data_IF_392544067973
#
_entry.id   IF_392544067973
#
_cell.length_a   1.000
_cell.length_b   1.000
_cell.length_c   1.000
_cell.angle_alpha   90.00
_cell.angle_beta   90.00
_cell.angle_gamma   90.00
#
_symmetry.space_group_name_H-M   'P 1'
#
loop_
_entity.id
_entity.type
_entity.pdbx_description
1 polymer ?
#
# COMPACT_ATOMS: atom_id res chain seq x y z
N UNK A 1 -29.86 -8.90 -13.93
CA UNK A 1 -28.74 -8.20 -14.70
C UNK A 1 -27.75 -8.05 -13.60
N UNK A 2 -26.04 -8.88 -14.25
CA UNK A 2 -25.32 -9.29 -13.62
C UNK A 2 -24.75 -7.83 -12.93
N UNK A 3 -25.06 -7.87 -11.55
CA UNK A 3 -24.57 -6.55 -10.71
C UNK A 3 -22.96 -5.90 -10.94
N UNK A 4 -22.43 -7.44 -10.82
CA UNK A 4 -20.99 -7.54 -10.99
C UNK A 4 -20.25 -6.48 -12.45
N UNK A 5 -20.77 -6.99 -13.52
CA UNK A 5 -20.59 -6.11 -14.38
C UNK A 5 -20.73 -4.67 -14.75
N UNK A 6 -22.02 -4.35 -13.75
CA UNK A 6 -22.47 -2.98 -14.19
C UNK A 6 -21.38 -1.79 -12.88
N UNK A 7 -21.11 -2.25 -12.23
CA UNK A 7 -20.28 -2.34 -10.79
C UNK A 7 -18.94 -2.09 -11.66
N UNK A 8 -18.39 -2.73 -11.97
CA UNK A 8 -16.87 -3.04 -12.63
C UNK A 8 -16.86 -1.91 -13.54
N UNK A 9 -18.17 -1.98 -14.49
CA UNK A 9 -17.92 -1.34 -15.91
C UNK A 9 -18.19 0.68 -15.45
N UNK A 10 -19.03 0.82 -14.34
CA UNK A 10 -19.31 1.96 -13.85
C UNK A 10 -18.21 2.37 -12.90
N UNK A 11 -17.26 1.69 -12.14
CA UNK A 11 -16.09 2.36 -11.31
C UNK A 11 -14.53 2.48 -11.80
N UNK A 12 -14.59 1.87 -13.19
CA UNK A 12 -13.46 1.49 -13.52
C UNK A 12 -12.65 2.99 -13.84
N UNK A 13 -13.20 4.11 -13.93
CA UNK A 13 -12.22 4.82 -14.21
C UNK A 13 -11.91 5.45 -12.61
N UNK A 14 -12.50 5.00 -11.95
CA UNK A 14 -12.25 5.58 -10.42
C UNK A 14 -10.83 4.41 -9.88
N UNK A 15 -10.88 2.91 -10.02
CA UNK A 15 -10.61 2.37 -9.82
C UNK A 15 -9.00 2.84 -10.51
N UNK A 16 -9.34 3.00 -11.81
CA UNK A 16 -7.73 3.09 -12.51
C UNK A 16 -7.35 4.60 -11.94
N UNK A 17 -7.73 5.60 -11.47
CA UNK A 17 -7.16 6.72 -10.85
C UNK A 17 -6.59 6.39 -9.29
N UNK A 18 -6.93 5.76 -8.55
CA UNK A 18 -6.65 5.02 -7.36
C UNK A 18 -5.34 4.28 -7.67
N UNK A 19 -5.35 3.39 -8.56
CA UNK A 19 -4.41 2.58 -9.14
C UNK A 19 -3.31 3.04 -9.09
N UNK A 20 -3.52 3.90 -10.53
CA UNK A 20 -2.23 4.89 -11.13
C UNK A 20 -1.58 5.91 -9.88
N UNK A 21 -2.46 6.49 -9.26
CA UNK A 21 -1.71 7.24 -7.91
C UNK A 21 -1.42 6.87 -7.12
N UNK A 22 -1.35 5.28 -6.42
CA UNK A 22 -0.96 4.32 -5.61
C UNK A 22 0.52 4.88 -5.98
N UNK A 23 0.95 3.98 -7.19
CA UNK A 23 2.21 4.03 -7.93
C UNK A 23 2.78 5.15 -8.34
N UNK A 24 2.02 6.23 -8.58
CA UNK A 24 2.42 7.93 -9.28
C UNK A 24 3.31 8.53 -7.29
N UNK A 25 2.68 8.07 -6.63
CA UNK A 25 3.22 8.51 -5.42
C UNK A 25 4.58 7.77 -4.61
N UNK A 26 4.97 6.37 -5.03
CA UNK A 26 5.78 5.89 -4.67
C UNK A 26 6.73 6.16 -5.89
N UNK A 27 6.70 6.65 -7.20
CA UNK A 27 7.45 7.09 -7.93
C UNK A 27 8.10 8.28 -7.76
N UNK A 28 7.12 9.32 -6.88
CA UNK A 28 7.51 10.44 -6.32
C UNK A 28 8.72 10.31 -5.10
N UNK A 29 8.56 9.50 -4.50
CA UNK A 29 9.63 9.60 -3.43
C UNK A 29 10.70 9.18 -3.87
N UNK A 30 10.62 7.60 -4.68
CA UNK A 30 11.87 7.19 -5.76
C UNK A 30 12.54 8.68 -6.19
N UNK A 31 11.64 9.52 -6.89
CA UNK A 31 12.11 10.56 -7.95
C UNK A 31 12.92 12.13 -6.96
N UNK A 32 12.33 12.23 -5.58
CA UNK A 32 13.08 12.74 -4.99
C UNK A 32 14.30 12.03 -4.11
N UNK A 33 14.47 10.78 -3.84
CA UNK A 33 15.21 10.41 -3.00
C UNK A 33 16.53 10.79 -3.95
N UNK A 34 15.99 9.97 -5.41
CA UNK A 34 17.50 10.04 -6.25
C UNK A 34 17.64 11.02 -6.60
N UNK A 35 16.76 12.74 -6.80
CA UNK A 35 17.23 14.56 -6.70
C UNK A 35 18.19 14.42 -5.60
N UNK A 36 17.77 14.57 -4.65
CA UNK A 36 18.64 14.89 -3.36
C UNK A 36 20.49 13.65 -3.29
N UNK A 37 20.47 12.76 -3.22
CA UNK A 37 21.58 11.83 -3.82
C UNK A 37 22.33 12.49 -5.10
N UNK A 38 21.48 13.02 -6.25
CA UNK A 38 22.68 13.47 -7.27
C UNK A 38 22.80 15.07 -7.15
N UNK A 39 22.37 15.66 -5.99
CA UNK A 39 22.56 17.16 -5.88
C UNK A 39 23.93 16.78 -4.70
N UNK A 40 23.84 15.79 -3.77
CA UNK A 40 24.69 15.36 -2.86
C UNK A 40 26.41 15.30 -3.87
N UNK A 41 25.99 14.23 -4.60
CA UNK A 41 26.88 13.65 -4.99
C UNK A 41 27.99 14.56 -5.75
N UNK A 42 27.12 16.03 -6.57
CA UNK A 42 27.60 16.96 -7.28
C UNK A 42 28.19 18.06 -6.62
N UNK A 43 27.58 18.44 -5.26
CA UNK A 43 28.70 19.12 -4.54
C UNK A 43 29.47 18.80 -3.88
N UNK A 44 29.44 17.74 -3.32
CA UNK A 44 30.62 17.10 -2.35
C UNK A 44 30.92 16.24 -3.07
N UNK A 45 31.51 15.39 -4.50
CA UNK A 45 31.76 14.59 -4.72
C UNK A 45 32.59 13.47 -3.97
N UNK A 46 31.82 13.48 -2.96
CA UNK A 46 32.17 11.85 -2.20
C UNK A 46 31.55 10.48 -2.31
N UNK A 47 32.20 9.44 -2.25
CA UNK A 47 31.32 8.24 -2.25
C UNK A 47 30.63 7.81 -4.17
N UNK A 48 31.45 8.45 -5.28
CA UNK A 48 30.69 8.55 -6.32
C UNK A 48 30.24 7.20 -6.98
N UNK A 49 31.40 5.59 -6.50
CA UNK A 49 30.82 4.56 -6.76
C UNK A 49 29.31 3.93 -6.25
N UNK A 50 29.41 4.52 -5.08
CA UNK A 50 28.32 4.02 -4.09
C UNK A 50 27.02 4.72 -4.61
N UNK A 51 27.00 6.03 -4.72
CA UNK A 51 26.37 6.68 -5.32
C UNK A 51 25.47 6.80 -6.76
N UNK A 52 26.40 6.36 -7.62
CA UNK A 52 26.40 5.65 -9.01
C UNK A 52 25.88 3.98 -9.07
N UNK A 53 25.81 3.20 -8.04
CA UNK A 53 24.83 1.89 -7.92
C UNK A 53 23.51 2.63 -7.10
N UNK A 54 23.46 3.28 -6.41
CA UNK A 54 22.43 3.39 -5.51
C UNK A 54 21.52 4.15 -6.37
N UNK A 55 21.94 5.17 -7.42
CA UNK A 55 21.12 5.79 -8.72
C UNK A 55 20.82 4.53 -9.66
N UNK A 56 21.52 3.90 -9.64
CA UNK A 56 20.82 2.81 -11.01
C UNK A 56 20.16 1.76 -10.33
N UNK A 57 20.39 1.26 -9.05
CA UNK A 57 18.65 0.59 -8.02
C UNK A 57 17.89 1.66 -8.46
N UNK A 58 17.90 2.88 -7.82
CA UNK A 58 16.81 3.69 -8.07
C UNK A 58 15.76 3.95 -9.04
N UNK A 59 16.66 4.17 -10.10
CA UNK A 59 16.12 3.75 -11.50
C UNK A 59 15.23 2.99 -12.22
N UNK A 60 16.17 1.88 -11.60
CA UNK A 60 15.79 0.58 -11.62
C UNK A 60 14.14 0.26 -11.04
N UNK A 61 14.34 0.15 -9.72
CA UNK A 61 12.79 0.73 -9.13
C UNK A 61 11.73 1.17 -9.60
N UNK A 62 12.08 2.88 -10.37
CA UNK A 62 11.34 3.66 -10.74
C UNK A 62 10.87 2.56 -12.25
N UNK A 63 11.49 2.56 -13.12
CA UNK A 63 10.87 1.59 -14.42
C UNK A 63 10.24 0.88 -13.73
N UNK A 64 10.24 -0.21 -12.75
CA UNK A 64 9.82 -1.30 -12.23
C UNK A 64 8.21 -0.86 -11.71
N UNK A 65 8.11 0.17 -10.97
CA UNK A 65 6.96 0.94 -10.62
C UNK A 65 6.39 1.23 -11.74
N UNK A 66 6.71 1.83 -12.65
CA UNK A 66 6.03 2.39 -14.52
C UNK A 66 5.30 1.14 -14.66
N UNK A 67 6.27 0.03 -15.36
CA UNK A 67 5.42 -1.05 -15.67
C UNK A 67 4.74 -1.77 -14.65
N UNK A 68 4.63 -1.76 -13.34
CA UNK A 68 3.12 -2.06 -12.82
C UNK A 68 2.27 -1.27 -12.74
N UNK A 69 2.26 0.09 -12.90
CA UNK A 69 1.09 1.00 -13.08
C UNK A 69 0.70 0.74 -14.26
N UNK A 70 1.26 0.75 -15.51
CA UNK A 70 0.66 0.31 -16.69
C UNK A 70 0.11 -1.18 -16.78
N UNK A 71 0.32 -1.85 -15.68
CA UNK A 71 -0.67 -2.87 -15.87
C UNK A 71 -2.21 -3.49 -15.14
N UNK A 72 -2.54 -2.09 -15.04
CA UNK A 72 -4.18 -1.95 -14.88
C UNK A 72 -4.76 -2.35 -15.33
N UNK A 73 -4.81 -2.27 -16.79
CA UNK A 73 -6.15 -3.45 -17.22
C UNK A 73 -6.40 -5.21 -17.05
N UNK A 74 -4.95 -5.68 -16.86
CA UNK A 74 -4.56 -6.73 -16.81
C UNK A 74 -5.18 -7.29 -15.35
N UNK A 75 -4.37 -6.50 -14.59
CA UNK A 75 -5.47 -6.71 -13.02
C UNK A 75 -6.44 -6.18 -13.02
N UNK A 76 -7.15 -5.64 -13.50
CA UNK A 76 -8.44 -4.94 -13.39
C UNK A 76 -9.86 -6.07 -14.41
N UNK A 77 -9.21 -6.80 -14.96
CA UNK A 77 -9.99 -7.77 -15.43
C UNK A 77 -9.84 -9.22 -14.58
N UNK A 78 -8.73 -9.84 -14.21
CA UNK A 78 -8.43 -10.95 -13.26
C UNK A 78 -9.66 -10.51 -12.27
N UNK A 79 -9.37 -9.49 -11.57
CA UNK A 79 -10.55 -9.06 -10.88
C UNK A 79 -11.84 -9.43 -11.19
N UNK A 80 -12.34 -8.85 -12.47
CA UNK A 80 -13.73 -9.05 -12.80
C UNK A 80 -14.06 -10.53 -12.83
N UNK A 81 -12.48 -11.22 -13.91
CA UNK A 81 -13.24 -12.36 -14.06
C UNK A 81 -13.44 -13.55 -12.55
N UNK A 82 -12.70 -12.83 -11.60
CA UNK A 82 -12.76 -14.01 -10.21
C UNK A 82 -14.15 -13.84 -9.65
N UNK A 83 -15.03 -12.28 -9.82
CA UNK A 83 -16.07 -12.09 -9.19
C UNK A 83 -17.55 -12.50 -10.75
N UNK A 84 -17.21 -13.52 -11.24
CA UNK A 84 -17.85 -13.80 -12.06
C UNK A 84 -17.75 -15.56 -12.17
N UNK A 85 -19.04 -16.54 -12.34
CA UNK A 85 -20.19 -15.90 -12.80
C UNK A 85 -20.88 -15.82 -11.43
N UNK A 86 -20.45 -15.40 -9.85
CA UNK A 86 -21.32 -15.37 -8.44
C UNK A 86 -19.73 -14.05 -7.94
N UNK A 87 -20.31 -13.18 -7.19
CA UNK A 87 -19.50 -12.43 -6.57
C UNK A 87 -19.11 -12.91 -5.43
N UNK A 88 -17.77 -12.57 -5.43
CA UNK A 88 -17.22 -13.42 -4.07
C UNK A 88 -17.43 -12.40 -3.23
N UNK A 89 -18.10 -12.20 -1.91
CA UNK A 89 -18.47 -11.90 -0.81
C UNK A 89 -17.75 -11.88 0.61
N UNK A 90 -16.79 -10.97 0.84
CA UNK A 90 -15.75 -11.18 1.43
C UNK A 90 -16.74 -10.74 3.25
N UNK A 91 -15.90 -10.88 4.43
CA UNK A 91 -16.23 -10.72 5.78
C UNK A 91 -15.09 -9.80 5.81
N UNK A 92 -15.91 -8.69 6.67
CA UNK A 92 -14.84 -7.62 6.54
C UNK A 92 -14.66 -7.45 8.42
N UNK A 93 -13.42 -7.61 8.65
CA UNK A 93 -13.66 -7.34 9.90
C UNK A 93 -12.23 -5.96 10.88
N UNK A 94 -12.79 -4.93 11.19
CA UNK A 94 -11.72 -3.83 10.81
C UNK A 94 -11.19 -3.75 12.37
N UNK A 95 -9.78 -3.78 11.97
CA UNK A 95 -8.59 -3.53 12.84
C UNK A 95 -8.07 -1.78 13.08
N UNK A 96 -7.66 -1.69 13.78
CA UNK A 96 -6.84 0.03 14.03
C UNK A 96 -6.58 0.64 12.73
N UNK A 97 -5.86 -0.03 11.63
CA UNK A 97 -5.60 0.38 10.67
C UNK A 97 -4.97 -0.43 9.29
N UNK A 98 -6.23 -1.27 9.35
CA UNK A 98 -6.57 -1.90 8.29
C UNK A 98 -7.84 -2.43 8.66
N UNK A 99 -8.22 -3.17 7.14
CA UNK A 99 -9.64 -3.66 7.17
C UNK A 99 -8.91 -5.46 6.87
N UNK A 100 -9.49 -5.93 8.03
CA UNK A 100 -9.05 -7.70 7.44
C UNK A 100 -10.19 -8.04 6.66
N UNK A 101 -9.78 -8.59 4.94
CA UNK A 101 -10.84 -9.30 4.74
C UNK A 101 -10.77 -10.68 4.14
N UNK A 102 -11.73 -11.77 4.43
CA UNK A 102 -11.70 -13.04 4.51
C UNK A 102 -12.98 -13.27 3.96
N UNK A 103 -12.42 -14.61 2.74
CA UNK A 103 -13.68 -14.89 2.18
C UNK A 103 -14.43 -15.59 3.02
N UNK A 104 -15.39 -16.21 2.60
CA UNK A 104 -16.45 -16.69 3.84
C UNK A 104 -15.85 -18.66 4.13
N UNK A 105 -15.33 -18.97 2.81
CA UNK A 105 -14.87 -19.93 2.41
C UNK A 105 -13.53 -20.46 2.78
N UNK A 106 -12.35 -19.19 3.08
CA UNK A 106 -11.57 -19.19 3.27
C UNK A 106 -10.87 -18.54 4.21
N UNK A 107 -10.18 -18.97 5.33
CA UNK A 107 -9.38 -18.25 6.33
C UNK A 107 -8.31 -16.92 5.88
N UNK A 108 -7.48 -17.02 4.98
CA UNK A 108 -6.08 -16.36 4.48
C UNK A 108 -6.97 -14.81 4.67
N UNK A 109 -6.73 -14.23 5.31
CA UNK A 109 -7.12 -12.92 5.70
C UNK A 109 -5.85 -11.80 4.79
N UNK A 110 -6.30 -11.19 3.58
CA UNK A 110 -6.23 -10.41 3.10
C UNK A 110 -6.07 -9.09 3.74
N UNK A 111 -5.34 -8.11 4.21
CA UNK A 111 -5.07 -6.78 4.85
C UNK A 111 -5.42 -5.73 3.86
N UNK A 112 -5.99 -4.74 3.95
CA UNK A 112 -6.31 -3.34 3.23
C UNK A 112 -6.05 -2.34 4.38
N UNK A 113 -5.33 -1.38 3.82
CA UNK A 113 -4.78 -0.20 4.49
C UNK A 113 -6.12 0.32 4.75
N UNK A 114 -6.42 0.84 5.56
CA UNK A 114 -7.49 1.92 5.73
C UNK A 114 -6.94 3.31 5.19
N UNK A 115 -5.90 3.73 5.05
CA UNK A 115 -5.67 4.62 4.40
C UNK A 115 -5.62 4.50 2.88
N UNK A 116 -6.16 5.50 1.68
CA UNK A 116 -6.38 5.06 0.24
C UNK A 116 -7.58 4.36 0.34
N UNK A 117 -8.90 3.61 0.88
CA UNK A 117 -9.83 3.21 0.37
C UNK A 117 -10.94 3.54 0.34
N UNK A 118 -12.09 3.27 -0.29
CA UNK A 118 -13.17 3.55 -0.97
C UNK A 118 -14.01 2.71 -0.80
N UNK A 119 -15.20 3.22 -0.28
CA UNK A 119 -16.19 1.92 -0.40
C UNK A 119 -17.17 2.41 -1.64
N UNK A 120 -17.41 1.98 -2.53
CA UNK A 120 -18.01 2.65 -3.81
C UNK A 120 -19.70 1.52 -3.15
N UNK A 121 -20.76 2.34 -3.48
CA UNK A 121 -22.17 1.34 -3.85
C UNK A 121 -22.22 0.34 -4.53
N UNK A 122 -22.89 -0.33 -4.38
CA UNK A 122 -22.79 -1.37 -5.56
C UNK A 122 -24.33 -1.16 -6.08
N UNK A 123 -24.95 -1.78 -7.64
CA UNK A 123 -25.93 -1.75 -7.45
C UNK A 123 -26.71 -2.45 -7.11
N UNK A 124 -26.14 -4.08 -6.47
CA UNK A 124 -27.20 -4.68 -5.48
C UNK A 124 -26.95 -4.08 -4.18
N UNK A 125 -27.91 -3.37 -3.55
CA UNK A 125 -28.21 -2.79 -2.68
C UNK A 125 -27.65 -3.19 -1.20
N UNK A 126 -27.36 -4.56 -0.90
CA UNK A 126 -27.66 -5.19 0.05
C UNK A 126 -25.58 -5.07 0.09
N UNK A 127 -24.83 -4.71 -0.83
CA UNK A 127 -23.58 -5.16 -0.50
C UNK A 127 -22.76 -3.80 -1.17
N UNK A 128 -21.55 -3.98 -1.08
CA UNK A 128 -20.71 -2.41 -1.17
C UNK A 128 -19.22 -2.85 -1.95
N UNK A 129 -18.42 -2.45 -2.84
CA UNK A 129 -17.47 -2.32 -3.26
C UNK A 129 -16.60 -1.97 -2.55
N UNK A 130 -15.58 -2.59 -1.87
CA UNK A 130 -14.52 -1.92 -1.32
C UNK A 130 -13.66 -2.05 -2.28
N UNK A 131 -12.74 -1.09 -2.58
CA UNK A 131 -11.39 -0.92 -3.20
C UNK A 131 -10.30 0.28 -2.76
N UNK A 132 -9.31 -0.94 -2.33
CA UNK A 132 -8.01 -0.79 -1.57
C UNK A 132 -6.71 -1.12 -1.86
N UNK A 133 -5.38 -0.88 -0.92
CA UNK A 133 -4.72 -1.36 -1.60
C UNK A 133 -4.40 -2.11 -0.04
N UNK A 134 -3.38 -3.31 -0.34
CA UNK A 134 -3.25 -3.88 0.80
C UNK A 134 -1.93 -3.57 1.54
N UNK A 135 -1.83 -3.68 2.96
CA UNK A 135 -1.02 -3.54 3.78
C UNK A 135 0.91 -3.41 3.56
N UNK A 136 0.48 -4.42 2.60
CA UNK A 136 2.32 -5.01 2.52
C UNK A 136 2.87 -3.98 1.64
N UNK A 137 3.71 -3.52 2.15
CA UNK A 137 5.09 -2.68 1.27
C UNK A 137 5.42 -3.19 -0.11
N UNK A 138 5.45 -4.56 0.12
CA UNK A 138 6.43 -5.64 -1.34
C UNK A 138 5.22 -6.37 -2.08
N UNK A 139 4.00 -6.00 -1.82
CA UNK A 139 2.73 -6.98 -2.54
C UNK A 139 3.21 -6.41 -4.19
N UNK A 140 3.29 -7.75 -5.30
CA UNK A 140 3.13 -7.60 -6.43
C UNK A 140 2.14 -7.04 -7.27
N UNK A 141 1.07 -7.02 -6.12
CA UNK A 141 -0.27 -6.77 -6.92
C UNK A 141 -1.34 -6.15 -5.13
N UNK A 142 -0.78 -4.87 -5.16
CA UNK A 142 -1.22 -4.25 -4.43
C UNK A 142 -2.65 -3.79 -3.96
N UNK A 143 -3.58 -3.64 -5.39
CA UNK A 143 -4.97 -3.34 -5.37
C UNK A 143 -5.51 -5.15 -5.09
N UNK A 144 -6.69 -4.54 -3.96
CA UNK A 144 -7.86 -4.96 -3.78
C UNK A 144 -9.11 -4.69 -3.84
N UNK A 145 -10.07 -5.43 -4.24
CA UNK A 145 -11.47 -5.26 -4.32
C UNK A 145 -12.48 -6.20 -4.23
N UNK A 146 -12.95 -6.02 -3.37
CA UNK A 146 -13.97 -6.83 -2.57
C UNK A 146 -15.47 -6.32 -2.40
N UNK A 147 -16.45 -7.37 -2.70
CA UNK A 147 -17.80 -7.07 -1.59
C UNK A 147 -18.02 -7.60 -0.51
N UNK A 148 -18.62 -6.37 0.02
CA UNK A 148 -19.06 -7.15 1.79
C UNK A 148 -20.28 -6.31 1.93
N UNK A 149 -21.11 -6.80 2.79
CA UNK A 149 -22.34 -6.34 3.52
C UNK A 149 -21.92 -5.29 4.40
N UNK A 150 -22.20 -4.01 4.11
CA UNK A 150 -21.68 -3.32 5.41
C UNK A 150 -22.05 -3.15 6.82
N UNK A 151 -23.56 -4.24 6.68
CA UNK A 151 -24.11 -4.37 7.67
C UNK A 151 -23.32 -5.52 9.29
N UNK A 152 -22.75 -6.44 8.18
CA UNK A 152 -22.11 -7.53 8.91
C UNK A 152 -20.61 -7.25 8.83
N UNK A 153 -20.31 -5.81 9.00
CA UNK A 153 -18.93 -5.28 9.50
C UNK A 153 -18.25 -5.63 11.00
N UNK A 154 -17.20 -6.55 11.40
CA UNK A 154 -17.40 -6.85 12.61
C UNK A 154 -16.01 -6.18 13.26
N UNK A 155 -15.54 -6.17 14.07
CA UNK A 155 -14.27 -5.28 14.92
C UNK A 155 -13.45 -6.65 15.18
N UNK A 156 -12.41 -6.00 15.23
CA UNK A 156 -11.38 -6.79 16.03
C UNK A 156 -11.35 -6.51 17.80
N UNK A 157 -11.34 -7.71 18.42
CA UNK A 157 -11.89 -7.28 19.98
C UNK A 157 -10.85 -6.71 20.35
N UNK A 158 -9.17 -7.14 20.49
CA UNK A 158 -8.51 -6.11 20.81
C UNK A 158 -8.86 -4.11 20.20
N UNK A 159 -9.10 -4.24 19.24
CA UNK A 159 -9.64 -2.82 18.47
C UNK A 159 -10.85 -2.52 19.23
N UNK A 160 -11.97 -3.37 19.28
CA UNK A 160 -13.12 -2.93 19.99
C UNK A 160 -12.82 -2.16 21.21
N UNK A 161 -12.29 -2.63 22.19
CA UNK A 161 -11.75 -2.32 23.44
C UNK A 161 -10.85 -1.20 23.81
N UNK A 162 -10.05 -1.40 22.76
CA UNK A 162 -9.21 0.24 22.36
C UNK A 162 -9.85 1.02 22.26
N UNK A 163 -10.59 1.39 21.38
CA UNK A 163 -11.98 2.22 20.60
C UNK A 163 -12.64 3.04 21.60
N UNK A 164 -13.14 2.17 22.81
CA UNK A 164 -13.66 2.19 23.96
C UNK A 164 -12.77 2.93 25.15
N UNK A 165 -11.33 3.39 24.95
CA UNK A 165 -10.22 4.31 25.60
C UNK A 165 -9.47 3.82 26.15
N UNK A 166 -9.53 2.66 26.38
CA UNK A 166 -8.68 1.66 26.57
C UNK A 166 -7.26 1.69 25.99
N UNK A 167 -6.54 2.55 25.98
CA UNK A 167 -5.39 2.49 25.23
C UNK A 167 -4.22 3.20 25.60
N UNK A 168 -3.06 3.13 26.29
CA UNK A 168 -2.03 4.03 26.94
C UNK A 168 -1.13 4.65 25.88
N UNK A 169 -1.11 4.13 24.67
CA UNK A 169 0.49 4.48 23.42
C UNK A 169 -0.23 5.67 22.65
N UNK A 170 0.10 6.49 22.91
CA UNK A 170 -0.06 7.92 22.03
C UNK A 170 -0.31 7.45 20.21
N UNK A 171 -1.38 7.88 19.44
CA UNK A 171 -1.96 7.29 18.16
C UNK A 171 -0.49 7.22 17.08
N UNK A 172 0.31 7.86 17.15
CA UNK A 172 1.21 7.97 15.95
C UNK A 172 2.36 7.10 16.31
N UNK A 173 3.13 6.74 17.70
CA UNK A 173 3.47 5.39 17.97
C UNK A 173 3.14 4.28 17.75
N UNK A 174 1.82 3.94 18.07
CA UNK A 174 0.86 2.72 17.42
C UNK A 174 1.20 2.68 16.51
N UNK A 175 1.93 2.99 14.95
CA UNK A 175 2.09 2.24 13.87
C UNK A 175 3.43 1.88 14.05
N UNK A 176 4.70 2.02 14.82
CA UNK A 176 5.71 1.45 14.91
C UNK A 176 5.32 0.30 16.34
N UNK A 177 4.22 0.20 16.93
CA UNK A 177 4.14 -1.13 18.04
C UNK A 177 4.36 -2.63 16.72
N UNK A 178 5.12 -3.96 18.01
CA UNK A 178 5.34 -4.94 17.25
C UNK A 178 3.66 -5.03 16.37
N UNK A 179 2.77 -5.46 16.75
CA UNK A 179 1.58 -5.80 15.75
C UNK A 179 1.66 -5.52 14.59
N UNK A 180 1.25 -4.19 14.81
CA UNK A 180 1.71 -3.23 13.12
C UNK A 180 2.38 -3.31 12.29
N UNK A 181 4.13 -3.52 13.27
CA UNK A 181 5.03 -4.35 12.51
C UNK A 181 4.86 -5.58 11.89
N UNK A 182 4.23 -6.31 13.04
CA UNK A 182 4.26 -7.95 11.92
C UNK A 182 2.86 -7.72 11.08
N UNK A 183 2.02 -6.59 11.47
CA UNK A 183 1.35 -6.74 10.20
C UNK A 183 1.25 -6.49 8.96
N UNK A 184 2.10 -5.78 8.64
CA UNK A 184 2.97 -5.42 7.01
C UNK A 184 4.61 -6.39 6.84
N UNK A 185 5.11 -6.99 7.76
CA UNK A 185 5.87 -8.35 7.85
C UNK A 185 4.88 -9.62 6.88
N UNK A 186 5.12 -9.56 5.43
CA UNK A 186 4.91 -10.59 4.80
C UNK A 186 5.67 -11.94 4.90
N UNK A 187 6.59 -11.85 3.68
CA UNK A 187 7.70 -12.19 3.57
C UNK A 187 9.25 -11.69 4.74
N UNK A 188 9.09 -12.53 5.64
CA UNK A 188 10.56 -12.02 6.66
C UNK A 188 11.40 -11.41 6.08
N UNK A 189 11.79 -12.42 4.95
CA UNK A 189 13.50 -12.15 4.27
C UNK A 189 12.98 -10.72 3.16
N UNK A 190 11.86 -10.75 2.78
CA UNK A 190 11.54 -9.21 1.72
C UNK A 190 11.49 -8.38 2.98
N UNK A 191 10.94 -8.33 3.68
CA UNK A 191 10.33 -7.59 5.06
C UNK A 191 11.57 -6.55 5.67
N UNK A 192 13.04 -7.97 6.16
CA UNK A 192 13.64 -7.52 6.43
C UNK A 192 15.15 -6.64 5.45
N UNK A 193 15.08 -7.99 4.66
CA UNK A 193 15.83 -6.87 3.41
C UNK A 193 15.71 -5.46 2.75
N UNK A 194 14.26 -5.02 2.82
CA UNK A 194 13.57 -3.88 1.99
C UNK A 194 13.52 -3.46 3.27
N UNK A 195 12.99 -3.26 3.81
CA UNK A 195 12.97 -2.31 5.67
C UNK A 195 14.71 -1.76 5.95
N UNK A 196 15.51 -2.97 5.73
CA UNK A 196 17.23 -2.63 6.23
C UNK A 196 17.51 -1.74 4.92
N UNK A 197 17.51 -1.66 3.66
CA UNK A 197 17.43 -1.15 2.82
C UNK A 197 16.75 0.29 2.60
N UNK A 198 15.99 0.40 2.96
CA UNK A 198 15.14 1.63 3.39
C UNK A 198 15.23 2.03 4.44
N UNK A 199 16.10 1.58 5.01
CA UNK A 199 16.19 2.57 6.43
C UNK A 199 18.02 3.12 6.09
N UNK A 200 18.70 2.10 5.47
CA UNK A 200 19.68 2.14 4.85
C UNK A 200 19.92 3.84 3.87
N UNK A 201 18.69 3.86 3.24
CA UNK A 201 18.98 4.59 2.13
C UNK A 201 18.40 6.02 2.75
N UNK A 202 17.43 6.04 3.92
CA UNK A 202 16.64 6.82 4.74
C UNK A 202 17.62 7.57 5.42
N UNK A 203 18.63 6.88 6.16
CA UNK A 203 19.66 7.08 6.82
C UNK A 203 20.65 8.30 5.87
N UNK A 204 21.37 7.47 4.74
CA UNK A 204 22.00 7.99 3.75
C UNK A 204 21.54 9.69 3.20
N UNK A 205 20.22 9.53 2.97
CA UNK A 205 19.55 10.97 2.83
C UNK A 205 19.53 11.94 3.81
N UNK A 206 19.46 11.37 4.83
CA UNK A 206 19.09 12.24 6.08
C UNK A 206 20.75 12.86 5.99
N UNK A 207 21.91 12.05 6.13
CA UNK A 207 23.09 12.63 6.30
C UNK A 207 23.72 13.68 4.92
N UNK A 208 22.62 12.85 3.51
CA UNK A 208 22.89 14.15 2.98
C UNK A 208 22.79 14.98 3.04
N UNK A 209 21.75 15.40 3.22
CA UNK A 209 20.92 16.80 3.83
C UNK A 209 21.29 17.74 4.39
N UNK A 210 22.26 16.97 5.70
CA UNK A 210 22.83 17.62 6.60
C UNK A 210 24.33 17.92 6.08
N UNK A 211 24.96 17.35 5.34
CA UNK A 211 26.00 17.55 4.57
C UNK A 211 25.59 18.98 3.44
N UNK A 212 25.01 19.11 2.65
CA UNK A 212 24.71 20.13 2.09
C UNK A 212 24.47 21.13 2.64
N UNK A 213 23.36 21.00 3.62
CA UNK A 213 22.97 22.36 4.60
C UNK A 213 24.14 22.70 5.26
N UNK A 214 25.38 22.05 5.33
CA UNK A 214 26.67 22.40 6.37
C UNK A 214 27.79 22.61 5.08
N UNK A 215 27.60 22.42 3.94
CA UNK A 215 28.39 23.33 3.00
C UNK A 215 28.33 24.36 2.22
N UNK A 216 26.54 25.01 2.90
CA UNK A 216 25.75 26.01 1.88
C UNK A 216 25.92 26.80 2.83
N UNK A 217 25.82 26.81 4.19
CA UNK A 217 26.03 27.96 5.66
C UNK A 217 27.12 27.56 6.37
#
# INVERSE_FOLDING_TARGET
MDFVKADFEYYQRTIEIMYKKYFSKRMLILAVALAILMIYTGILQESIILNMILALILIGLEFYLWQLRNKFPEVFQEFLTANRPAAEIYQVEEDEYCYNLSLVNNPEKIKVNKNDVRNLPSQNKQYTLMVGFTKNFFSRQPLSIAYYDMLALTYKEKFRLKRNGYSSVPRFLRRFTLGNLKASAGNLVQFVLGNIFALFLLFRLVSYLISIFRSLF
#
